data_IF_165429634348
#
_entry.id   IF_165429634348
#
_cell.length_a   1.000
_cell.length_b   1.000
_cell.length_c   1.000
_cell.angle_alpha   90.00
_cell.angle_beta   90.00
_cell.angle_gamma   90.00
#
_symmetry.space_group_name_H-M   'P 1'
#
loop_
_entity.id
_entity.type
_entity.pdbx_description
1 polymer ?
#
# COMPACT_ATOMS: atom_id res chain seq x y z
N UNK A 1 3.68 14.05 -2.57
CA UNK A 1 2.51 13.27 -2.41
C UNK A 1 3.10 12.00 -1.65
N UNK A 2 2.02 11.19 -0.55
CA UNK A 2 2.36 10.22 0.27
C UNK A 2 3.13 9.06 -0.33
N UNK A 3 4.15 8.46 0.53
CA UNK A 3 4.61 7.08 -0.16
C UNK A 3 4.20 6.20 0.74
N UNK A 4 3.63 5.45 1.07
CA UNK A 4 3.23 4.09 1.68
C UNK A 4 3.92 2.35 1.63
N UNK A 5 4.36 2.03 2.42
CA UNK A 5 5.61 0.56 2.19
C UNK A 5 5.75 -0.03 3.42
N UNK A 6 5.84 -1.15 3.56
CA UNK A 6 6.28 -2.00 4.06
C UNK A 6 7.24 -1.20 5.28
N UNK A 7 7.91 -0.83 5.27
CA UNK A 7 8.71 -0.01 6.24
C UNK A 7 10.12 -0.76 6.58
N UNK A 8 10.44 -2.43 5.99
CA UNK A 8 11.05 -2.70 6.55
C UNK A 8 12.58 -2.65 5.75
N UNK A 9 13.98 -2.68 6.40
CA UNK A 9 15.41 -2.48 5.30
C UNK A 9 15.49 -3.72 4.84
N UNK A 10 14.57 -4.08 3.73
CA UNK A 10 14.57 -5.07 3.17
C UNK A 10 14.16 -5.12 1.40
N UNK A 11 14.69 -5.34 0.50
CA UNK A 11 13.60 -5.53 -0.69
C UNK A 11 13.28 -4.61 -1.36
N UNK A 12 12.28 -4.01 -1.90
CA UNK A 12 11.61 -2.98 -2.79
C UNK A 12 11.94 -1.81 -1.24
N UNK A 13 11.33 -1.89 0.05
CA UNK A 13 11.40 -0.69 0.65
C UNK A 13 12.87 -0.13 1.28
N UNK A 14 13.82 -0.75 1.29
CA UNK A 14 14.83 -0.14 1.37
C UNK A 14 15.52 0.57 -0.02
N UNK A 15 14.91 0.40 -0.87
CA UNK A 15 15.31 0.91 -2.08
C UNK A 15 14.98 1.65 -2.20
N UNK A 16 12.97 2.16 -1.74
CA UNK A 16 12.56 3.48 -2.50
C UNK A 16 13.25 4.36 -1.23
N UNK A 17 13.75 4.02 0.30
CA UNK A 17 13.99 4.83 1.21
C UNK A 17 15.74 5.55 0.91
N UNK A 18 16.39 4.40 0.28
CA UNK A 18 17.13 5.17 -0.41
C UNK A 18 17.21 6.10 -1.37
N UNK A 19 16.22 5.97 -2.57
CA UNK A 19 15.50 6.91 -3.26
C UNK A 19 15.16 8.29 -2.65
N UNK A 20 14.41 8.14 -1.79
CA UNK A 20 13.94 9.44 -1.16
C UNK A 20 15.00 9.96 -0.83
N UNK A 21 16.01 9.85 -0.01
CA UNK A 21 17.32 10.16 1.03
C UNK A 21 17.71 11.36 -0.51
N UNK A 22 18.02 10.82 -1.59
CA UNK A 22 18.68 11.09 -2.75
C UNK A 22 18.00 12.56 -3.36
N UNK A 23 16.77 12.56 -2.93
CA UNK A 23 15.51 13.66 -3.08
C UNK A 23 16.58 15.26 -3.51
N UNK A 24 16.53 15.72 -4.31
CA UNK A 24 17.74 16.95 -4.46
C UNK A 24 17.16 18.14 -3.84
N UNK A 25 15.43 18.15 -4.13
CA UNK A 25 14.20 19.06 -3.84
C UNK A 25 14.07 18.49 -2.38
N UNK A 26 14.74 19.66 -1.11
CA UNK A 26 14.44 19.34 -0.09
C UNK A 26 13.33 20.51 0.69
N UNK A 27 13.41 21.26 -0.45
CA UNK A 27 11.56 22.43 -0.23
C UNK A 27 10.47 21.47 0.18
N UNK A 28 10.06 20.00 -0.06
CA UNK A 28 9.24 19.44 -0.46
C UNK A 28 9.32 17.94 -0.32
N UNK A 29 9.74 17.51 1.44
CA UNK A 29 9.90 16.60 1.68
C UNK A 29 8.68 15.82 1.34
N UNK A 30 9.11 14.62 0.94
CA UNK A 30 8.28 13.39 0.73
C UNK A 30 7.54 12.55 1.86
N UNK A 31 7.00 12.34 2.47
CA UNK A 31 5.69 11.23 3.80
C UNK A 31 6.36 10.43 2.87
N UNK A 32 7.38 9.39 3.45
CA UNK A 32 7.81 7.77 3.25
C UNK A 32 7.38 7.34 4.93
N UNK A 33 5.96 6.53 4.52
CA UNK A 33 5.31 5.68 5.89
C UNK A 33 5.45 4.47 5.73
N UNK A 34 6.06 3.74 6.69
CA UNK A 34 6.19 2.35 6.93
C UNK A 34 5.24 1.83 7.58
N UNK A 35 4.25 1.03 7.07
CA UNK A 35 3.39 0.17 7.95
C UNK A 35 3.89 -1.44 8.20
N UNK A 36 3.95 -1.85 8.80
CA UNK A 36 5.16 -2.87 9.12
C UNK A 36 3.96 -4.05 10.41
N UNK A 37 4.46 -5.18 10.37
CA UNK A 37 3.75 -6.04 11.49
C UNK A 37 4.75 -6.01 12.49
N UNK A 38 4.14 -5.82 13.64
CA UNK A 38 4.90 -5.84 14.64
C UNK A 38 5.87 -7.02 14.95
N UNK A 39 5.18 -8.29 14.84
CA UNK A 39 5.64 -9.53 15.27
C UNK A 39 7.18 -9.84 14.43
N UNK A 40 7.32 -8.87 13.28
CA UNK A 40 8.36 -9.20 11.91
C UNK A 40 9.18 -7.87 12.17
N UNK A 41 8.84 -7.22 13.34
CA UNK A 41 10.42 -5.92 13.02
C UNK A 41 11.21 -6.07 14.15
N UNK A 42 12.71 -6.43 13.77
CA UNK A 42 13.57 -6.80 14.97
C UNK A 42 13.86 -6.16 15.57
N UNK A 43 14.25 -6.20 16.71
CA UNK A 43 14.52 -4.56 18.27
C UNK A 43 13.39 -4.50 18.56
N UNK A 44 12.11 -4.88 18.90
CA UNK A 44 10.66 -4.63 19.09
C UNK A 44 10.89 -3.88 20.60
N UNK A 45 11.40 -4.74 21.16
CA UNK A 45 11.75 -4.45 22.75
C UNK A 45 12.64 -3.41 22.77
N UNK A 46 13.41 -2.35 22.59
CA UNK A 46 13.63 -1.14 22.48
C UNK A 46 12.60 -0.10 21.74
N UNK A 47 11.58 -0.58 20.86
CA UNK A 47 10.52 0.14 20.88
C UNK A 47 9.10 -0.20 21.82
N UNK A 48 9.43 -1.23 22.58
CA UNK A 48 8.24 -0.60 23.63
C UNK A 48 8.31 0.06 24.61
N UNK A 49 8.77 0.71 24.53
CA UNK A 49 8.55 2.15 25.88
C UNK A 49 7.47 3.22 25.41
N UNK A 50 6.95 3.59 26.69
CA UNK A 50 5.97 4.43 26.85
C UNK A 50 6.33 6.23 26.73
N UNK A 51 5.66 7.28 26.23
CA UNK A 51 6.03 8.36 26.41
C UNK A 51 7.83 9.08 26.61
N UNK A 52 8.55 8.36 25.98
CA UNK A 52 9.77 8.45 25.71
C UNK A 52 10.35 8.45 24.42
N UNK A 53 11.15 8.98 24.27
CA UNK A 53 12.20 8.90 23.19
C UNK A 53 13.03 8.09 22.67
N UNK A 54 13.22 6.75 22.05
CA UNK A 54 13.92 5.29 21.56
C UNK A 54 14.92 5.92 20.63
N UNK A 55 16.35 5.21 21.17
CA UNK A 55 17.21 5.18 19.89
C UNK A 55 17.41 3.67 19.22
N UNK A 56 16.59 3.75 18.37
CA UNK A 56 16.77 2.34 17.35
C UNK A 56 18.03 2.16 16.44
N UNK A 57 18.75 1.58 16.54
CA UNK A 57 20.45 1.08 15.94
C UNK A 57 20.01 0.99 14.50
N UNK A 58 21.13 1.27 13.76
CA UNK A 58 20.90 0.91 12.35
C UNK A 58 20.79 -0.57 11.93
N UNK A 59 21.59 -0.92 12.85
CA UNK A 59 22.26 -2.72 12.50
C UNK A 59 21.42 -3.63 13.71
N UNK A 60 20.80 -4.39 13.14
CA UNK A 60 20.05 -5.88 14.13
C UNK A 60 20.66 -7.03 13.60
N UNK A 61 20.95 -7.91 14.63
CA UNK A 61 20.81 -9.21 14.39
C UNK A 61 19.42 -9.45 13.78
N UNK A 62 19.15 -10.11 12.71
CA UNK A 62 17.74 -10.08 11.87
C UNK A 62 17.36 -12.06 12.73
N UNK A 63 16.58 -12.35 13.23
CA UNK A 63 16.11 -13.79 13.26
C UNK A 63 15.47 -13.64 12.47
N UNK A 64 15.27 -15.25 11.78
CA UNK A 64 14.27 -15.75 10.63
C UNK A 64 13.03 -15.21 10.85
N UNK A 65 12.46 -14.45 9.65
CA UNK A 65 11.09 -14.21 9.70
C UNK A 65 10.92 -12.44 10.31
N UNK A 66 12.13 -11.76 10.83
CA UNK A 66 12.28 -10.67 11.10
C UNK A 66 13.13 -9.94 10.34
N UNK A 67 13.06 -8.52 10.38
CA UNK A 67 13.49 -7.40 9.38
C UNK A 67 13.75 -6.52 10.27
N UNK A 68 14.80 -5.46 10.06
CA UNK A 68 14.76 -4.00 10.75
C UNK A 68 14.05 -2.95 10.16
N UNK A 69 13.58 -1.92 10.51
CA UNK A 69 12.85 -0.67 10.29
C UNK A 69 14.29 -0.17 9.16
N UNK A 70 13.82 0.35 8.41
CA UNK A 70 14.17 1.48 6.81
C UNK A 70 14.62 2.66 7.79
N UNK A 71 15.64 3.12 7.92
CA UNK A 71 16.05 4.44 8.41
C UNK A 71 15.84 5.84 7.63
N UNK A 72 15.18 5.55 6.55
CA UNK A 72 14.62 7.07 5.54
C UNK A 72 13.65 7.09 5.96
N UNK A 73 12.75 6.38 6.09
CA UNK A 73 11.35 6.43 6.31
C UNK A 73 11.01 7.67 7.44
N UNK A 74 9.99 8.91 7.30
CA UNK A 74 9.72 9.48 7.86
C UNK A 74 8.52 9.14 9.25
N UNK A 75 7.78 8.39 9.32
CA UNK A 75 6.79 7.73 9.97
C UNK A 75 6.75 6.40 9.82
N UNK A 76 6.24 5.57 11.09
CA UNK A 76 5.66 4.29 10.90
C UNK A 76 4.76 4.04 11.67
N UNK A 77 4.07 2.96 10.91
CA UNK A 77 2.62 2.76 11.66
C UNK A 77 3.07 1.19 12.12
N UNK A 78 2.93 0.34 13.15
CA UNK A 78 3.18 -0.91 13.66
C UNK A 78 1.57 -1.43 13.94
N UNK A 79 0.96 -2.82 13.37
CA UNK A 79 0.08 -3.43 13.48
C UNK A 79 0.24 -4.79 14.01
N UNK A 80 -0.03 -4.94 15.16
CA UNK A 80 -0.04 -6.26 15.84
C UNK A 80 -1.38 -6.66 15.86
N UNK A 81 -1.18 -8.06 15.36
CA UNK A 81 -2.10 -8.87 14.73
C UNK A 81 -1.69 -9.99 16.35
N UNK A 82 -0.86 -9.83 17.04
CA UNK A 82 -0.69 -11.00 18.19
C UNK A 82 0.51 -12.26 17.76
N UNK A 83 0.65 -12.11 16.07
CA UNK A 83 1.88 -13.28 15.99
C UNK A 83 3.13 -12.85 15.65
N UNK A 84 3.66 -14.12 15.80
CA UNK A 84 5.05 -13.64 16.09
C UNK A 84 5.83 -14.18 14.97
N UNK A 85 6.67 -13.24 13.53
CA UNK A 85 7.17 -13.35 12.72
C UNK A 85 6.33 -14.07 11.12
N UNK A 86 5.24 -13.57 11.10
CA UNK A 86 4.22 -13.80 10.37
C UNK A 86 3.55 -12.35 9.42
N UNK A 87 4.36 -12.54 7.76
CA UNK A 87 4.03 -11.56 7.32
C UNK A 87 2.81 -11.42 6.78
N UNK A 88 2.18 -10.05 6.50
CA UNK A 88 1.27 -10.13 6.21
C UNK A 88 -0.20 -9.62 6.77
N UNK A 89 -0.16 -9.31 7.98
CA UNK A 89 -0.98 -8.31 9.60
C UNK A 89 -1.17 -7.37 8.86
N UNK A 90 -0.31 -6.75 8.32
CA UNK A 90 -0.69 -5.74 7.93
C UNK A 90 -1.38 -5.57 6.10
N UNK A 91 -2.05 -6.78 5.95
CA UNK A 91 -2.28 -5.93 4.25
C UNK A 91 -3.85 -5.54 4.33
N UNK A 92 -4.79 -6.07 5.62
CA UNK A 92 -5.99 -5.61 5.25
C UNK A 92 -5.88 -4.15 6.26
N UNK A 93 -5.25 -3.87 7.09
CA UNK A 93 -4.80 -2.58 7.67
C UNK A 93 -4.86 -1.46 6.18
N UNK A 94 -3.74 -1.71 5.16
CA UNK A 94 -3.38 -1.13 4.49
C UNK A 94 -4.77 -0.52 3.36
N UNK A 95 -5.34 -1.96 3.32
CA UNK A 95 -6.80 -1.95 2.38
C UNK A 95 -7.56 -0.57 2.86
N UNK A 96 -7.93 -0.87 4.47
CA UNK A 96 -9.13 0.03 4.87
C UNK A 96 -8.43 2.02 5.02
N UNK A 97 -7.05 1.82 4.93
CA UNK A 97 -6.60 2.89 5.47
C UNK A 97 -6.23 3.66 4.08
N UNK A 98 -6.43 2.68 3.22
CA UNK A 98 -6.01 3.74 1.72
C UNK A 98 -7.43 3.78 1.19
N UNK A 99 -8.23 3.26 1.32
CA UNK A 99 -10.27 3.49 1.47
C UNK A 99 -10.12 4.78 1.83
N UNK A 100 -10.35 4.80 3.15
CA UNK A 100 -10.32 5.91 4.00
C UNK A 100 -9.62 7.26 3.90
N UNK A 101 -8.90 7.15 3.11
CA UNK A 101 -7.55 8.28 2.39
C UNK A 101 -8.34 8.67 1.17
N UNK A 102 -8.86 7.81 0.23
CA UNK A 102 -9.10 7.68 -0.91
C UNK A 102 -10.41 8.73 -0.71
N UNK A 103 -11.34 9.02 0.06
CA UNK A 103 -12.44 9.58 0.64
C UNK A 103 -13.83 9.17 -0.26
N UNK A 104 -13.71 7.85 -0.40
CA UNK A 104 -14.46 7.23 -2.03
C UNK A 104 -13.95 7.42 -3.18
N UNK A 105 -12.63 8.18 -3.53
CA UNK A 105 -12.43 8.76 -5.22
C UNK A 105 -13.08 7.49 -5.70
N UNK A 106 -12.75 6.34 -5.66
CA UNK A 106 -13.20 4.76 -6.46
C UNK A 106 -14.28 4.02 -6.05
N UNK A 107 -15.23 4.49 -5.04
CA UNK A 107 -16.66 3.55 -4.22
C UNK A 107 -17.44 3.26 -5.78
N UNK A 108 -18.04 2.54 -5.98
CA UNK A 108 -18.65 2.17 -7.04
C UNK A 108 -19.84 2.90 -6.88
N UNK A 109 -20.40 3.38 -8.02
CA UNK A 109 -21.34 4.63 -8.25
C UNK A 109 -22.58 4.02 -7.48
N UNK A 110 -22.98 2.68 -8.23
CA UNK A 110 -23.89 1.92 -6.90
C UNK A 110 -24.47 1.88 -5.58
N UNK A 111 -23.07 2.22 -5.17
CA UNK A 111 -23.28 2.81 -3.35
C UNK A 111 -23.48 4.06 -3.44
N UNK A 112 -23.45 4.71 -4.14
CA UNK A 112 -23.69 6.48 -3.94
C UNK A 112 -24.96 7.30 -4.14
N UNK A 113 -25.85 6.07 -3.29
CA UNK A 113 -27.81 6.92 -2.94
C UNK A 113 -27.28 6.11 -1.75
N UNK A 114 -27.15 6.56 -0.89
CA UNK A 114 -28.53 7.13 0.53
C UNK A 114 -27.32 7.38 1.32
N UNK A 115 -27.71 9.15 2.07
CA UNK A 115 -28.09 9.49 3.26
C UNK A 115 -26.58 9.71 4.05
N UNK A 116 -25.39 10.54 3.67
CA UNK A 116 -24.94 11.11 4.37
C UNK A 116 -25.69 12.25 5.56
N UNK A 117 -26.42 11.42 6.42
CA UNK A 117 -26.98 11.76 8.02
C UNK A 117 -26.30 11.71 8.82
N UNK A 118 -24.91 12.46 8.89
CA UNK A 118 -24.66 12.71 10.37
C UNK A 118 -24.68 13.95 11.03
N UNK A 119 -25.01 13.50 12.19
CA UNK A 119 -25.68 14.94 12.62
C UNK A 119 -24.48 15.65 13.38
N UNK A 120 -24.90 17.25 13.53
CA UNK A 120 -23.97 18.45 14.09
C UNK A 120 -23.53 19.16 12.80
N UNK A 121 -23.80 19.69 11.77
CA UNK A 121 -23.18 20.72 11.61
C UNK A 121 -23.13 22.00 12.71
N UNK A 122 -21.88 22.07 13.27
CA UNK A 122 -22.20 23.21 14.08
C UNK A 122 -20.94 24.27 12.73
N UNK A 123 -21.83 25.16 12.76
CA UNK A 123 -21.25 26.01 11.51
C UNK A 123 -19.57 26.43 11.52
N UNK A 124 -19.21 26.39 10.35
CA UNK A 124 -17.67 27.22 9.63
C UNK A 124 -17.60 27.12 8.56
N UNK A 125 -17.74 27.70 7.86
CA UNK A 125 -17.80 28.41 6.85
C UNK A 125 -16.77 28.31 5.65
N UNK A 126 -16.68 27.04 5.39
CA UNK A 126 -15.87 26.70 4.01
C UNK A 126 -16.24 25.32 3.37
N UNK A 127 -17.48 24.58 2.99
CA UNK A 127 -17.49 23.86 2.71
C UNK A 127 -17.21 23.63 0.54
N UNK A 128 -16.21 23.72 0.40
CA UNK A 128 -15.69 23.19 -0.24
C UNK A 128 -15.96 21.55 -0.81
N UNK A 129 -16.57 20.55 -1.39
CA UNK A 129 -16.41 19.59 -1.83
C UNK A 129 -15.34 19.28 -1.16
N UNK A 130 -14.91 18.91 -0.46
CA UNK A 130 -13.05 17.85 -0.10
C UNK A 130 -13.25 16.78 -1.51
N UNK A 131 -12.26 17.10 -2.24
CA UNK A 131 -11.72 16.94 -3.11
C UNK A 131 -10.96 15.44 -2.80
N UNK A 132 -11.57 14.17 -3.16
CA UNK A 132 -11.19 13.26 -3.37
C UNK A 132 -9.60 13.20 -3.68
N UNK A 133 -8.83 11.94 -2.81
CA UNK A 133 -7.15 11.68 -2.80
C UNK A 133 -7.33 10.44 -4.17
N UNK A 134 -6.22 10.59 -4.93
CA UNK A 134 -6.32 9.38 -6.09
C UNK A 134 -5.52 8.96 -4.84
N UNK A 135 -5.49 7.41 -4.79
CA UNK A 135 -4.59 6.57 -4.61
C UNK A 135 -3.90 5.80 -5.87
N UNK A 136 -2.86 5.17 -5.81
CA UNK A 136 -2.21 3.88 -7.33
C UNK A 136 -1.91 3.29 -6.17
N UNK A 137 -1.48 2.07 -6.48
CA UNK A 137 -0.82 1.03 -6.10
C UNK A 137 0.26 0.34 -7.35
N UNK A 138 1.58 0.48 -6.64
CA UNK A 138 2.64 0.25 -7.57
C UNK A 138 3.03 -1.06 -7.07
N UNK A 139 3.27 -2.26 -7.95
CA UNK A 139 3.63 -3.49 -7.83
C UNK A 139 4.66 -3.93 -8.40
N UNK A 140 5.82 -3.92 -7.54
CA UNK A 140 7.79 -4.44 -7.67
C UNK A 140 7.43 -5.99 -7.71
N UNK A 141 8.20 -6.50 -8.54
CA UNK A 141 8.27 -8.31 -8.26
C UNK A 141 6.98 -8.73 -7.21
N UNK A 142 7.12 -8.71 -5.75
CA UNK A 142 5.83 -9.79 -5.03
C UNK A 142 6.12 -11.09 -4.72
N UNK A 143 5.82 -11.40 -3.63
CA UNK A 143 5.12 -12.47 -3.18
C UNK A 143 3.86 -13.22 -2.84
N UNK A 144 3.37 -14.04 -2.63
CA UNK A 144 2.34 -15.04 -2.25
C UNK A 144 1.76 -13.67 -1.28
N UNK A 145 2.14 -13.07 -0.80
CA UNK A 145 1.21 -12.07 0.40
C UNK A 145 0.53 -10.75 -0.64
N UNK A 146 1.58 -10.59 -1.98
CA UNK A 146 1.42 -9.31 -2.88
C UNK A 146 0.03 -9.77 -3.52
N UNK A 147 -0.60 -10.79 -3.81
CA UNK A 147 -1.23 -11.72 -4.41
C UNK A 147 -2.48 -11.23 -3.50
N UNK A 148 -2.47 -11.24 -2.50
CA UNK A 148 -4.05 -10.69 -1.22
C UNK A 148 -3.76 -9.33 -1.55
N UNK A 149 -2.49 -8.58 -1.10
CA UNK A 149 -2.64 -7.00 -1.44
C UNK A 149 -3.31 -6.60 -2.50
N UNK A 150 -2.64 -7.20 -3.76
CA UNK A 150 -3.56 -6.79 -5.39
C UNK A 150 -4.91 -7.19 -5.25
N UNK A 151 -5.29 -8.42 -4.87
CA UNK A 151 -6.51 -8.58 -4.79
C UNK A 151 -8.00 -7.55 -4.06
N UNK A 152 -6.98 -7.03 -2.62
CA UNK A 152 -7.60 -6.32 -1.96
C UNK A 152 -7.66 -4.57 -2.35
N UNK A 153 -6.32 -4.31 -2.86
CA UNK A 153 -7.20 -2.48 -3.61
C UNK A 153 -7.70 -2.96 -4.95
N UNK A 154 -7.66 -4.21 -5.99
CA UNK A 154 -8.46 -4.29 -6.90
C UNK A 154 -9.99 -4.22 -6.76
N UNK A 155 -10.18 -5.25 -6.12
CA UNK A 155 -11.79 -5.79 -5.68
C UNK A 155 -12.33 -5.29 -4.93
N UNK A 156 -12.24 -4.95 -3.80
CA UNK A 156 -12.84 -4.28 -2.62
C UNK A 156 -12.57 -2.65 -2.96
N UNK A 157 -11.72 -2.27 -3.06
CA UNK A 157 -11.38 -0.51 -3.20
C UNK A 157 -11.23 -0.09 -4.33
N UNK A 158 -11.17 -1.02 -5.30
CA UNK A 158 -11.04 -0.37 -6.71
C UNK A 158 -9.56 0.49 -6.90
N UNK A 159 -8.42 0.47 -6.92
CA UNK A 159 -7.47 1.30 -6.24
C UNK A 159 -6.63 0.79 -7.83
N UNK A 160 -6.32 1.72 -8.98
CA UNK A 160 -5.81 1.41 -9.79
C UNK A 160 -4.15 0.55 -9.71
N UNK A 161 -3.96 -0.36 -10.46
CA UNK A 161 -2.69 -1.81 -10.14
C UNK A 161 -2.03 -1.29 -11.53
N UNK A 162 -0.71 -0.71 -11.25
CA UNK A 162 0.33 -0.58 -11.92
C UNK A 162 1.45 -1.67 -11.83
N UNK A 163 1.49 -2.94 -12.74
CA UNK A 163 2.78 -3.85 -12.53
C UNK A 163 3.75 -3.63 -13.14
N UNK A 164 5.11 -3.67 -13.00
CA UNK A 164 6.55 -3.94 -13.36
C UNK A 164 6.32 -4.92 -14.24
N UNK A 165 6.49 -5.47 -15.38
CA UNK A 165 7.10 -6.55 -16.07
C UNK A 165 8.39 -6.12 -16.07
N UNK A 166 9.14 -7.93 -15.74
CA UNK A 166 10.28 -8.31 -16.17
C UNK A 166 10.99 -7.96 -14.33
N UNK A 167 10.36 -7.10 -13.72
CA UNK A 167 10.94 -7.50 -12.27
C UNK A 167 10.98 -9.27 -11.56
N UNK A 168 10.08 -10.19 -12.37
CA UNK A 168 9.95 -11.19 -11.53
C UNK A 168 9.13 -11.66 -10.79
N UNK A 169 9.05 -12.83 -10.37
CA UNK A 169 7.50 -13.34 -9.14
C UNK A 169 6.32 -12.74 -9.69
N UNK A 170 5.46 -12.28 -8.53
CA UNK A 170 4.31 -12.21 -8.59
C UNK A 170 3.72 -11.33 -10.03
N UNK A 171 4.82 -9.89 -10.10
CA UNK A 171 4.41 -9.71 -11.21
C UNK A 171 4.60 -9.88 -12.28
N UNK A 172 5.36 -10.51 -12.91
CA UNK A 172 5.38 -11.35 -14.43
C UNK A 172 4.40 -11.98 -14.35
N UNK A 173 3.24 -12.66 -13.42
CA UNK A 173 2.49 -13.63 -13.54
C UNK A 173 1.37 -12.77 -13.66
N UNK A 174 0.96 -11.88 -12.82
CA UNK A 174 0.30 -10.73 -13.16
C UNK A 174 0.27 -10.27 -15.04
N UNK A 175 1.39 -9.78 -15.16
CA UNK A 175 1.55 -9.12 -16.67
C UNK A 175 1.49 -10.30 -17.60
N UNK A 176 1.53 -11.53 -17.44
CA UNK A 176 1.22 -12.55 -17.99
C UNK A 176 -0.34 -12.89 -18.25
N UNK A 177 -0.98 -12.97 -17.20
CA UNK A 177 -2.39 -12.88 -17.04
C UNK A 177 -3.21 -11.91 -17.51
N UNK A 178 -2.99 -10.66 -17.44
CA UNK A 178 -3.67 -9.08 -18.03
C UNK A 178 -3.66 -9.55 -19.71
N UNK A 179 -1.98 -10.04 -20.22
CA UNK A 179 -1.59 -10.18 -21.71
C UNK A 179 -2.83 -11.09 -22.40
N UNK A 180 -2.85 -11.81 -21.65
CA UNK A 180 -3.63 -13.47 -22.07
C UNK A 180 -5.36 -12.94 -21.67
N UNK A 181 -5.61 -12.31 -21.04
CA UNK A 181 -6.79 -12.05 -21.00
C UNK A 181 -6.91 -10.42 -22.02
N UNK A 182 -6.40 -9.94 -22.54
CA UNK A 182 -6.50 -8.92 -23.96
C UNK A 182 -6.65 -9.32 -24.56
N UNK A 183 -5.78 -10.44 -25.41
CA UNK A 183 -5.31 -11.47 -26.17
C UNK A 183 -7.10 -12.34 -26.43
N UNK A 184 -7.32 -12.83 -25.56
CA UNK A 184 -8.57 -13.70 -25.63
C UNK A 184 -9.96 -12.56 -25.72
N UNK A 185 -9.82 -11.54 -24.98
CA UNK A 185 -10.88 -10.43 -25.43
C UNK A 185 -11.26 -9.74 -26.53
N UNK A 186 -9.75 -9.84 -27.40
CA UNK A 186 -9.92 -9.23 -28.69
C UNK A 186 -10.10 -10.50 -29.56
N UNK A 187 -9.66 -11.74 -29.32
CA UNK A 187 -9.89 -12.78 -30.36
C UNK A 187 -11.68 -12.86 -30.34
N UNK A 188 -12.27 -12.88 -29.06
CA UNK A 188 -14.13 -12.90 -28.84
C UNK A 188 -14.22 -11.76 -29.93
N UNK A 189 -13.54 -10.41 -30.06
CA UNK A 189 -14.65 -9.41 -30.90
C UNK A 189 -14.35 -9.86 -31.98
N UNK A 190 -13.40 -10.13 -32.72
CA UNK A 190 -13.32 -10.91 -34.22
C UNK A 190 -14.19 -11.71 -34.36
N UNK A 191 -14.64 -12.38 -33.31
CA UNK A 191 -15.59 -13.79 -33.87
C UNK A 191 -17.01 -13.18 -33.72
N UNK A 192 -17.32 -11.87 -32.82
CA UNK A 192 -18.53 -11.86 -33.41
C UNK A 192 -19.02 -10.46 -34.22
N UNK A 193 -17.93 -10.11 -34.80
CA UNK A 193 -18.14 -9.25 -35.87
C UNK A 193 -18.20 -9.72 -37.32
N UNK A 194 -17.87 -11.35 -37.03
CA UNK A 194 -17.91 -11.88 -38.15
C UNK A 194 -19.67 -12.75 -38.45
N UNK A 195 -20.31 -11.83 -38.65
CA UNK A 195 -21.62 -12.47 -39.21
C UNK A 195 -21.85 -12.59 -40.58
N UNK A 196 -22.17 -13.95 -41.69
CA UNK A 196 -22.39 -13.70 -42.82
C UNK A 196 -22.93 -12.94 -43.61
#
# INVERSE_FOLDING_TARGET
AWIITGGTNTGIMKLVGEIVQQNPDRSRPIHLIGIATWGCVSGVEQLAVRGSNVVYPKSHSNASGEAPLEPNHSEFIFIDDGTARKYGGEIEFRAQLTQAISGGFFAPRSACSVNMETPSKAASQSSRPEKPVPVILLVVEGGPFTVKTVHEAVVQNNIPVVFFEGTGRCCNLFAKAVRLYDDNRRNFEDTEGASP
#
